data_IF_179790584385
#
_entry.id   IF_179790584385
#
_cell.length_a   1.000
_cell.length_b   1.000
_cell.length_c   1.000
_cell.angle_alpha   90.00
_cell.angle_beta   90.00
_cell.angle_gamma   90.00
#
_symmetry.space_group_name_H-M   'P 1'
#
loop_
_entity.id
_entity.type
_entity.pdbx_description
1 polymer ?
#
# COMPACT_ATOMS: atom_id res chain seq x y z
N UNK A 1 13.72 -21.07 -31.26
CA UNK A 1 12.75 -19.75 -30.49
C UNK A 1 11.98 -21.19 -29.70
N UNK A 2 11.27 -20.95 -28.36
CA UNK A 2 10.91 -21.60 -27.46
C UNK A 2 9.69 -20.95 -27.23
N UNK A 3 8.04 -21.70 -27.30
CA UNK A 3 6.87 -20.89 -27.30
C UNK A 3 6.38 -21.19 -25.24
N UNK A 4 5.92 -20.69 -24.55
CA UNK A 4 5.37 -20.48 -23.08
C UNK A 4 3.70 -20.33 -23.38
N UNK A 5 3.17 -21.57 -22.89
CA UNK A 5 1.44 -21.95 -23.34
C UNK A 5 1.12 -22.01 -21.21
N UNK A 6 0.48 -21.05 -21.17
CA UNK A 6 -0.01 -21.01 -19.52
C UNK A 6 -1.34 -20.66 -20.12
N UNK A 7 -2.53 -21.37 -19.07
CA UNK A 7 -3.97 -21.22 -18.82
C UNK A 7 -4.21 -19.95 -18.31
N UNK A 8 -5.30 -18.92 -18.51
CA UNK A 8 -5.28 -18.18 -18.04
C UNK A 8 -7.02 -18.08 -17.99
N UNK A 9 -7.82 -17.39 -17.26
CA UNK A 9 -8.99 -16.99 -16.95
C UNK A 9 -9.30 -16.10 -17.95
N UNK A 10 -10.10 -16.19 -19.33
CA UNK A 10 -10.25 -14.77 -20.28
C UNK A 10 -10.40 -13.52 -19.82
N UNK A 11 -11.15 -13.11 -18.57
CA UNK A 11 -11.40 -12.08 -17.69
C UNK A 11 -10.18 -11.49 -17.16
N UNK A 12 -9.11 -12.85 -16.72
CA UNK A 12 -7.78 -12.12 -16.20
C UNK A 12 -6.80 -12.12 -16.88
N UNK A 13 -6.89 -12.40 -18.20
CA UNK A 13 -6.08 -12.18 -19.46
C UNK A 13 -6.55 -10.42 -20.30
N UNK A 14 -8.06 -10.19 -20.11
CA UNK A 14 -8.40 -8.74 -20.02
C UNK A 14 -8.02 -7.82 -19.40
N UNK A 15 -8.25 -7.79 -18.23
CA UNK A 15 -7.79 -6.93 -17.51
C UNK A 15 -6.12 -7.02 -17.60
N UNK A 16 -5.07 -7.77 -17.02
CA UNK A 16 -4.30 -7.62 -17.79
C UNK A 16 -3.51 -6.58 -19.07
N UNK A 17 -4.10 -7.57 -19.91
CA UNK A 17 -3.83 -6.74 -21.16
C UNK A 17 -4.25 -4.97 -21.27
N UNK A 18 -4.88 -4.71 -20.83
CA UNK A 18 -5.87 -3.44 -20.05
C UNK A 18 -4.73 -2.37 -19.38
N UNK A 19 -4.10 -3.32 -18.38
CA UNK A 19 -3.24 -2.54 -17.53
C UNK A 19 -1.65 -2.00 -18.28
N UNK A 20 -1.35 -3.37 -18.87
CA UNK A 20 -0.57 -3.49 -19.95
C UNK A 20 -0.03 -2.51 -20.74
N UNK A 21 -1.06 -2.40 -21.63
CA UNK A 21 -1.09 -1.66 -22.65
C UNK A 21 -1.17 0.28 -21.86
N UNK A 22 -1.68 0.30 -20.94
CA UNK A 22 -1.93 1.48 -20.73
C UNK A 22 0.40 1.99 -20.00
N UNK A 23 0.78 0.60 -19.91
CA UNK A 23 2.18 1.11 -19.47
C UNK A 23 3.05 1.17 -20.90
N UNK A 24 2.52 1.02 -22.37
CA UNK A 24 3.04 0.54 -23.59
C UNK A 24 3.39 -0.62 -23.45
N UNK A 25 3.30 -1.40 -22.96
CA UNK A 25 3.78 -3.07 -22.98
C UNK A 25 3.09 -3.87 -23.60
N UNK A 26 3.16 -4.70 -24.45
CA UNK A 26 2.81 -6.40 -24.78
C UNK A 26 2.91 -6.91 -23.96
N UNK A 27 1.76 -8.19 -23.62
CA UNK A 27 1.69 -9.57 -22.91
C UNK A 27 3.44 -10.30 -22.68
N UNK A 28 3.67 -10.35 -23.76
CA UNK A 28 5.10 -10.71 -24.42
C UNK A 28 6.45 -10.05 -23.82
N UNK A 29 5.88 -8.72 -23.74
CA UNK A 29 7.20 -7.84 -23.06
C UNK A 29 6.97 -8.05 -21.71
N UNK A 30 6.12 -8.08 -21.05
CA UNK A 30 5.77 -8.16 -19.52
C UNK A 30 6.40 -9.62 -19.60
N UNK A 31 6.29 -10.55 -19.66
CA UNK A 31 6.47 -12.42 -19.19
C UNK A 31 7.64 -11.79 -19.31
N UNK A 32 8.34 -11.27 -20.40
CA UNK A 32 9.76 -11.29 -20.79
C UNK A 32 10.77 -10.75 -19.44
N UNK A 33 9.97 -9.39 -18.93
CA UNK A 33 10.65 -8.34 -17.69
C UNK A 33 10.28 -9.57 -16.41
N UNK A 34 9.67 -10.04 -16.53
CA UNK A 34 9.04 -10.81 -15.39
C UNK A 34 10.43 -12.08 -15.05
N UNK A 35 10.62 -12.92 -16.21
CA UNK A 35 11.71 -13.77 -16.49
C UNK A 35 13.16 -13.37 -16.01
N UNK A 36 13.34 -11.79 -16.50
CA UNK A 36 14.44 -11.01 -16.66
C UNK A 36 15.38 -10.33 -14.84
N UNK A 37 13.73 -10.22 -14.03
CA UNK A 37 14.13 -10.03 -12.76
C UNK A 37 14.00 -11.20 -11.95
N UNK A 38 13.71 -11.70 -12.26
CA UNK A 38 13.61 -13.68 -11.75
C UNK A 38 15.35 -13.94 -11.86
N UNK A 39 15.79 -14.43 -12.84
CA UNK A 39 17.21 -14.71 -13.03
C UNK A 39 18.17 -13.15 -12.46
N UNK A 40 18.27 -11.91 -12.53
CA UNK A 40 19.04 -10.71 -11.93
C UNK A 40 18.40 -10.85 -10.51
N UNK A 41 17.32 -11.14 -9.67
CA UNK A 41 17.73 -11.11 -8.60
C UNK A 41 17.68 -12.34 -7.94
N UNK A 42 17.31 -13.54 -8.38
CA UNK A 42 17.92 -15.03 -8.06
C UNK A 42 16.49 -15.31 -7.09
N UNK A 43 14.92 -14.69 -7.41
CA UNK A 43 13.98 -14.69 -6.39
C UNK A 43 12.71 -14.59 -7.35
N UNK A 44 11.69 -14.66 -6.65
CA UNK A 44 10.24 -14.26 -7.52
C UNK A 44 10.48 -12.67 -7.23
N UNK A 45 9.61 -11.81 -8.15
CA UNK A 45 9.68 -10.43 -7.83
C UNK A 45 8.63 -9.87 -7.47
N UNK A 46 8.26 -10.31 -6.59
CA UNK A 46 7.45 -9.81 -5.52
C UNK A 46 7.27 -10.73 -4.22
N UNK A 47 6.92 -10.24 -3.13
CA UNK A 47 6.93 -11.18 -1.97
C UNK A 47 5.86 -12.41 -2.34
N UNK A 48 6.15 -13.67 -1.92
CA UNK A 48 5.33 -15.06 -1.70
C UNK A 48 5.21 -14.85 -0.45
N UNK A 49 3.69 -14.35 0.22
CA UNK A 49 3.43 -14.34 1.67
C UNK A 49 2.29 -14.13 1.53
N UNK A 50 1.73 -14.99 2.73
CA UNK A 50 0.39 -14.40 2.82
C UNK A 50 -0.41 -13.37 3.57
N UNK A 51 -0.52 -12.06 3.02
CA UNK A 51 -0.73 -10.82 3.48
C UNK A 51 -2.57 -10.65 4.26
N UNK A 52 -2.44 -11.23 5.50
CA UNK A 52 -2.90 -10.75 6.51
C UNK A 52 -3.51 -9.25 6.67
N UNK A 53 -4.99 -9.18 6.57
CA UNK A 53 -5.14 -7.67 6.31
C UNK A 53 -4.94 -6.65 7.79
N UNK A 54 -4.07 -5.83 7.41
CA UNK A 54 -3.59 -5.20 8.50
C UNK A 54 -4.99 -4.44 9.16
N UNK A 55 -5.83 -5.34 9.94
CA UNK A 55 -6.52 -3.99 10.92
C UNK A 55 -6.06 -3.45 12.17
N UNK A 56 -5.68 -1.93 11.28
CA UNK A 56 -5.84 -1.01 12.10
C UNK A 56 -5.75 -1.50 14.14
N UNK A 57 -5.15 -2.28 14.51
CA UNK A 57 -5.99 -2.27 16.19
C UNK A 57 -5.94 -0.77 16.84
N UNK A 58 -7.06 0.04 16.70
CA UNK A 58 -7.39 1.37 17.65
C UNK A 58 -7.63 0.63 18.68
N UNK A 59 -6.96 0.86 19.74
CA UNK A 59 -7.53 0.37 20.94
C UNK A 59 -8.76 1.05 21.79
N UNK A 60 -9.34 0.78 22.45
CA UNK A 60 -10.86 1.44 23.22
C UNK A 60 -10.37 2.74 23.37
N UNK A 61 -9.13 2.93 24.15
CA UNK A 61 -8.20 4.33 24.68
C UNK A 61 -8.05 4.93 23.75
N UNK A 62 -7.58 4.74 22.60
CA UNK A 62 -7.39 5.30 20.99
C UNK A 62 -8.47 6.23 20.71
N UNK A 63 -9.51 5.23 20.54
CA UNK A 63 -10.96 5.75 19.80
C UNK A 63 -11.89 6.67 20.91
N UNK A 64 -11.91 6.86 22.24
CA UNK A 64 -12.18 7.63 22.97
C UNK A 64 -11.98 9.06 23.03
N UNK A 65 -10.16 8.62 22.82
CA UNK A 65 -9.25 10.09 21.92
C UNK A 65 -9.61 10.58 20.82
N UNK A 66 -9.67 9.86 19.86
CA UNK A 66 -10.18 10.50 18.96
C UNK A 66 -11.64 11.00 18.91
N UNK A 67 -12.45 10.05 19.22
CA UNK A 67 -13.91 10.86 19.61
C UNK A 67 -13.96 12.21 20.21
N UNK A 68 -12.91 12.68 21.21
CA UNK A 68 -13.39 13.84 22.46
C UNK A 68 -12.28 14.92 21.23
N UNK A 69 -11.79 14.46 20.67
CA UNK A 69 -10.83 15.19 19.86
C UNK A 69 -11.50 15.71 18.79
N UNK A 70 -12.60 15.00 18.02
CA UNK A 70 -13.36 15.26 16.91
C UNK A 70 -14.49 16.46 17.66
N UNK A 71 -15.52 16.02 18.94
CA UNK A 71 -15.66 16.80 19.92
C UNK A 71 -15.21 18.41 19.92
N UNK A 72 -14.01 18.13 20.13
CA UNK A 72 -13.73 19.34 20.90
C UNK A 72 -13.22 20.15 19.70
N UNK A 73 -12.41 19.70 18.26
CA UNK A 73 -12.83 20.60 17.38
C UNK A 73 -14.18 21.01 16.74
N UNK A 74 -15.15 20.19 16.77
CA UNK A 74 -16.50 20.91 16.47
C UNK A 74 -17.26 21.99 17.31
N UNK A 75 -16.21 22.19 18.64
CA UNK A 75 -16.54 23.09 19.33
C UNK A 75 -15.80 24.29 19.37
N UNK A 76 -14.64 24.12 18.62
CA UNK A 76 -13.44 25.39 18.12
C UNK A 76 -12.46 25.49 18.95
N UNK A 77 -12.39 24.87 19.77
CA UNK A 77 -11.37 23.99 20.99
C UNK A 77 -10.35 23.54 20.16
N UNK A 78 -9.54 24.13 19.67
CA UNK A 78 -8.48 23.77 19.20
C UNK A 78 -7.33 24.35 19.79
N UNK A 79 -6.14 23.52 19.71
CA UNK A 79 -4.29 24.24 20.40
C UNK A 79 -3.76 24.26 19.33
N UNK A 80 -3.33 25.45 19.20
CA UNK A 80 -2.56 25.29 18.05
C UNK A 80 -0.97 25.01 18.80
N UNK A 81 -0.33 23.45 18.20
CA UNK A 81 0.73 23.07 18.31
C UNK A 81 2.03 23.66 17.22
N UNK A 82 3.06 24.35 17.70
CA UNK A 82 4.24 24.54 17.41
C UNK A 82 5.09 22.93 16.69
N UNK A 83 4.35 22.70 15.53
CA UNK A 83 5.46 21.23 15.13
C UNK A 83 6.98 21.58 15.28
N UNK A 84 7.59 22.70 15.56
CA UNK A 84 9.27 23.32 15.23
C UNK A 84 9.58 22.83 16.83
N UNK A 85 8.79 23.24 17.97
CA UNK A 85 8.91 23.53 19.31
C UNK A 85 9.07 21.80 19.87
N UNK A 86 9.67 20.91 19.58
CA UNK A 86 10.13 19.90 20.45
C UNK A 86 9.68 19.80 22.07
N UNK A 87 9.48 20.81 22.86
CA UNK A 87 8.95 20.74 24.01
C UNK A 87 7.80 20.71 24.09
N UNK A 88 6.43 21.08 23.39
CA UNK A 88 5.35 21.12 22.57
C UNK A 88 5.05 19.87 21.87
N UNK A 89 6.02 19.36 20.91
CA UNK A 89 5.85 17.92 20.12
C UNK A 89 5.85 17.07 21.19
N UNK A 90 6.85 16.84 22.20
CA UNK A 90 7.23 15.24 23.43
C UNK A 90 5.63 15.47 24.18
N UNK A 91 5.14 16.53 24.98
CA UNK A 91 4.21 17.12 25.75
C UNK A 91 3.03 16.47 25.29
N UNK A 92 2.55 16.63 23.56
CA UNK A 92 1.31 16.27 23.15
C UNK A 92 1.28 15.21 22.37
N UNK A 93 2.54 14.77 21.50
CA UNK A 93 2.43 13.50 21.13
C UNK A 93 3.12 12.59 21.79
N UNK A 94 3.71 12.27 22.97
CA UNK A 94 4.68 11.34 23.31
C UNK A 94 5.46 11.03 22.72
N UNK A 95 5.73 11.47 22.02
CA UNK A 95 7.69 11.47 21.21
C UNK A 95 8.69 12.19 21.40
#
# INVERSE_FOLDING_TARGET
MTYLQVRLEPAMKSEAEMVLDQLGLTMTQAVKLFFKQVIMRKSIPFPVVIIKEKRTYVSPAEELMIEESLREIGQGKTTQVDMSDERQVKKYFGV
#
